data_IF_198961540262
#
_entry.id   IF_198961540262
#
_cell.length_a   1.000
_cell.length_b   1.000
_cell.length_c   1.000
_cell.angle_alpha   90.00
_cell.angle_beta   90.00
_cell.angle_gamma   90.00
#
_symmetry.space_group_name_H-M   'P 1'
#
loop_
_entity.id
_entity.type
_entity.pdbx_description
1 polymer ?
#
# COMPACT_ATOMS: atom_id res chain seq x y z
N UNK A 1 12.47 15.41 -2.60
CA UNK A 1 13.89 15.52 -2.94
C UNK A 1 14.87 16.96 -3.09
N UNK A 2 14.13 18.06 -3.11
CA UNK A 2 14.67 19.28 -2.80
C UNK A 2 15.56 19.41 -1.58
N UNK A 3 15.01 19.08 -0.53
CA UNK A 3 15.93 19.09 1.17
C UNK A 3 16.51 17.84 1.15
N UNK A 4 16.17 16.99 0.39
CA UNK A 4 17.42 16.01 0.64
C UNK A 4 18.71 16.06 0.01
N UNK A 5 18.66 17.00 -1.26
CA UNK A 5 19.88 17.60 -1.92
C UNK A 5 20.59 18.88 -1.04
N UNK A 6 19.88 19.35 -0.44
CA UNK A 6 19.99 20.31 0.24
C UNK A 6 20.82 19.85 1.52
N UNK A 7 20.72 19.05 2.19
CA UNK A 7 20.76 18.21 3.11
C UNK A 7 22.15 17.36 2.66
N UNK A 8 22.43 16.70 1.84
CA UNK A 8 23.35 16.16 1.07
C UNK A 8 24.62 16.89 0.77
N UNK A 9 24.03 18.09 0.34
CA UNK A 9 25.17 19.21 0.16
C UNK A 9 25.82 20.02 1.41
N UNK A 10 25.58 20.33 2.47
CA UNK A 10 25.58 20.68 3.62
C UNK A 10 26.16 20.07 4.26
N UNK A 11 26.54 18.59 4.29
CA UNK A 11 27.76 17.87 4.26
C UNK A 11 28.54 17.38 3.67
N UNK A 12 28.92 17.67 2.48
CA UNK A 12 29.88 17.72 1.57
C UNK A 12 29.67 16.69 0.42
N UNK A 13 28.40 16.26 0.13
CA UNK A 13 28.40 15.40 -0.66
C UNK A 13 27.49 16.01 -2.09
N UNK A 14 27.31 15.50 -2.98
CA UNK A 14 27.41 16.20 -4.12
C UNK A 14 26.09 14.99 -5.10
N UNK A 15 25.14 15.14 -4.96
CA UNK A 15 24.37 13.99 -5.44
C UNK A 15 23.95 14.29 -6.93
N UNK A 16 24.19 13.79 -7.98
CA UNK A 16 23.33 13.94 -8.99
C UNK A 16 22.32 13.49 -9.50
N UNK A 17 21.18 14.11 -10.33
CA UNK A 17 19.81 13.24 -10.61
C UNK A 17 20.09 12.56 -11.93
N UNK A 18 19.42 11.79 -12.03
CA UNK A 18 18.73 10.49 -12.97
C UNK A 18 17.28 10.88 -13.58
N UNK A 19 16.76 11.54 -14.13
CA UNK A 19 15.43 12.07 -14.00
C UNK A 19 15.12 12.20 -12.39
N UNK A 20 14.00 11.49 -11.98
CA UNK A 20 13.84 11.58 -10.65
C UNK A 20 13.94 11.09 -9.42
N UNK A 21 15.10 10.30 -9.53
CA UNK A 21 16.39 9.25 -9.56
C UNK A 21 17.22 10.37 -8.62
N UNK A 22 17.75 10.63 -7.29
CA UNK A 22 18.93 11.28 -6.90
C UNK A 22 19.95 10.21 -6.45
N UNK A 23 20.70 10.18 -7.40
CA UNK A 23 22.38 9.21 -7.01
C UNK A 23 23.37 10.00 -6.16
N UNK A 24 23.85 9.22 -5.66
CA UNK A 24 25.07 9.41 -4.38
C UNK A 24 26.68 8.57 -4.79
N UNK A 25 27.67 8.76 -4.81
CA UNK A 25 28.83 8.14 -5.36
C UNK A 25 29.38 8.62 -4.13
N UNK A 26 30.15 7.87 -3.21
CA UNK A 26 31.10 8.07 -1.96
C UNK A 26 31.83 7.27 -1.78
N UNK A 27 33.29 7.24 -2.11
CA UNK A 27 34.53 6.91 -1.74
C UNK A 27 34.81 6.75 -0.78
N UNK A 28 34.91 4.93 -0.18
CA UNK A 28 34.83 4.61 1.32
C UNK A 28 36.52 4.82 1.92
N UNK A 29 37.22 4.24 1.01
CA UNK A 29 38.72 3.87 1.13
C UNK A 29 39.81 4.60 -0.20
N UNK A 30 41.10 4.53 0.19
CA UNK A 30 41.71 4.94 -0.96
C UNK A 30 42.27 3.78 -1.81
N UNK A 31 41.89 2.83 -1.78
CA UNK A 31 41.57 1.54 -2.43
C UNK A 31 40.62 1.55 -3.74
N UNK A 32 39.91 2.57 -3.88
CA UNK A 32 38.81 2.21 -5.04
C UNK A 32 37.42 1.51 -4.72
N UNK A 33 37.01 1.86 -3.50
CA UNK A 33 35.70 0.95 -2.99
C UNK A 33 34.93 2.31 -3.29
N UNK A 34 33.77 1.82 -3.65
CA UNK A 34 32.84 3.00 -3.52
C UNK A 34 31.49 2.24 -2.69
N UNK A 35 30.71 3.37 -2.27
CA UNK A 35 29.36 2.86 -1.92
C UNK A 35 28.86 3.89 -3.11
N UNK A 36 27.37 3.20 -3.93
CA UNK A 36 26.53 3.74 -4.76
C UNK A 36 25.07 4.00 -4.02
N UNK A 37 24.83 4.74 -4.10
CA UNK A 37 22.96 5.21 -3.15
C UNK A 37 22.17 5.93 -4.35
N UNK A 38 20.85 5.29 -4.32
CA UNK A 38 19.96 5.76 -5.27
C UNK A 38 18.87 5.75 -3.89
N UNK A 39 18.03 7.23 -4.34
CA UNK A 39 17.31 7.59 -3.28
C UNK A 39 15.85 8.20 -4.39
N UNK A 40 14.84 6.99 -4.16
CA UNK A 40 13.52 7.59 -5.43
C UNK A 40 12.90 8.16 -4.61
N UNK A 41 12.20 9.25 -5.29
CA UNK A 41 10.82 9.95 -4.97
C UNK A 41 9.81 9.35 -3.98
N UNK A 42 9.77 8.11 -4.47
CA UNK A 42 8.27 6.96 -2.99
C UNK A 42 8.64 7.15 -2.11
N UNK A 43 10.35 7.32 -1.46
CA UNK A 43 11.16 6.83 -0.16
C UNK A 43 11.65 5.95 0.30
N UNK A 44 11.77 5.36 -1.23
CA UNK A 44 13.01 4.27 -0.84
C UNK A 44 14.39 4.68 -1.34
N UNK A 45 15.47 3.67 -0.61
CA UNK A 45 16.94 4.05 -0.97
C UNK A 45 17.18 2.83 -1.30
N UNK A 46 18.35 2.73 -2.44
CA UNK A 46 19.00 1.21 -2.50
C UNK A 46 20.58 1.71 -2.81
N UNK A 47 21.04 0.84 -1.89
CA UNK A 47 22.81 0.86 -1.50
C UNK A 47 23.65 0.24 -2.25
N UNK A 48 24.56 0.35 -2.81
CA UNK A 48 25.51 -0.67 -3.62
C UNK A 48 26.70 -0.52 -3.07
N UNK A 49 27.24 -1.67 -2.04
CA UNK A 49 28.56 -1.77 -1.77
C UNK A 49 28.26 -1.02 0.27
N UNK A 50 29.49 -1.28 0.97
CA UNK A 50 29.65 -0.70 1.98
C UNK A 50 29.30 -1.70 3.22
N UNK A 51 29.17 -1.15 4.21
CA UNK A 51 29.12 -2.26 5.59
C UNK A 51 27.80 -1.58 5.93
N UNK A 52 27.21 -2.18 7.51
CA UNK A 52 26.02 -1.97 7.76
C UNK A 52 25.83 -0.67 8.58
N UNK A 53 27.29 -0.23 9.44
CA UNK A 53 27.60 1.38 10.14
C UNK A 53 27.26 2.22 8.65
N UNK A 54 27.87 2.50 7.64
CA UNK A 54 27.87 3.18 6.51
C UNK A 54 26.23 3.23 6.00
N UNK A 55 25.73 2.10 5.74
CA UNK A 55 24.48 2.12 5.55
C UNK A 55 23.56 2.70 6.29
N UNK A 56 23.37 2.64 7.49
CA UNK A 56 22.71 3.41 8.90
C UNK A 56 23.15 4.87 8.95
N UNK A 57 23.96 5.21 8.88
CA UNK A 57 24.72 6.87 8.50
C UNK A 57 24.30 7.20 6.98
N UNK A 58 23.73 6.95 6.07
CA UNK A 58 23.34 7.20 5.34
C UNK A 58 21.89 7.45 5.13
N UNK A 59 20.90 6.19 6.09
CA UNK A 59 19.44 6.63 5.95
C UNK A 59 19.64 7.61 7.63
N UNK A 60 20.10 7.41 8.45
CA UNK A 60 19.73 8.76 9.32
C UNK A 60 19.85 10.03 8.91
N UNK A 61 20.60 10.48 7.31
CA UNK A 61 21.17 11.96 6.79
C UNK A 61 19.96 12.00 6.13
N UNK A 62 19.17 10.88 5.49
CA UNK A 62 17.51 11.00 4.63
C UNK A 62 16.48 10.94 5.45
N UNK A 63 16.85 10.41 7.23
CA UNK A 63 15.60 10.28 8.02
C UNK A 63 15.34 12.17 8.42
N UNK A 64 16.48 13.23 8.13
CA UNK A 64 16.17 14.44 8.88
C UNK A 64 15.10 14.58 8.11
N UNK A 65 14.77 14.73 6.43
CA UNK A 65 14.42 15.00 5.50
C UNK A 65 13.05 14.35 5.28
N UNK A 66 12.83 13.64 5.68
CA UNK A 66 11.74 12.47 5.41
C UNK A 66 10.49 12.86 5.83
N UNK A 67 9.40 12.58 4.89
CA UNK A 67 8.35 12.93 5.59
C UNK A 67 6.97 11.11 5.50
N UNK A 68 6.57 11.29 6.80
CA UNK A 68 5.58 9.84 6.64
C UNK A 68 6.71 8.85 7.59
N UNK A 69 7.69 8.94 7.84
CA UNK A 69 8.99 8.11 7.48
C UNK A 69 8.11 6.61 8.68
N UNK A 70 8.66 5.99 8.42
CA UNK A 70 8.20 4.27 9.45
C UNK A 70 9.06 4.38 10.49
N UNK A 71 7.54 3.46 11.56
CA UNK A 71 8.81 2.98 12.79
C UNK A 71 9.89 2.68 12.53
N UNK A 72 9.80 1.56 11.80
CA UNK A 72 10.94 0.81 11.71
C UNK A 72 11.33 1.18 9.94
N UNK A 73 12.85 0.69 9.73
CA UNK A 73 12.78 0.75 8.16
C UNK A 73 12.83 -1.07 7.48
N UNK A 74 11.95 -0.79 6.83
CA UNK A 74 11.85 -1.93 6.25
C UNK A 74 13.03 -2.26 5.49
N UNK A 75 13.65 -3.66 4.82
CA UNK A 75 15.09 -3.82 3.92
C UNK A 75 15.48 -5.51 3.36
N UNK A 76 15.75 -4.75 2.42
CA UNK A 76 15.69 -6.46 1.72
C UNK A 76 17.38 -6.10 1.08
N UNK A 77 18.39 -7.59 0.81
CA UNK A 77 19.29 -7.64 0.83
C UNK A 77 19.03 -8.63 -0.77
N UNK A 78 20.58 -8.38 -1.06
CA UNK A 78 20.89 -9.22 -2.36
C UNK A 78 22.24 -8.98 -2.76
N UNK A 79 22.75 -9.85 -2.82
CA UNK A 79 24.70 -10.13 -3.10
C UNK A 79 24.50 -10.04 -4.33
N UNK A 80 25.44 -9.39 -4.81
CA UNK A 80 25.96 -9.09 -6.36
C UNK A 80 27.63 -8.99 -6.54
N UNK A 81 28.34 -9.32 -7.46
CA UNK A 81 29.21 -9.84 -7.73
C UNK A 81 29.18 -9.03 -9.35
N UNK A 82 30.58 -8.42 -9.97
CA UNK A 82 31.45 -7.96 -10.78
C UNK A 82 31.74 -9.25 -11.72
N UNK A 83 31.51 -9.76 -12.84
CA UNK A 83 31.90 -10.78 -13.77
C UNK A 83 32.63 -10.12 -14.88
N UNK A 84 33.50 -9.89 -15.44
CA UNK A 84 34.00 -9.21 -17.01
C UNK A 84 33.77 -10.75 -18.01
N UNK A 85 33.66 -11.76 -17.35
CA UNK A 85 34.14 -12.73 -18.53
C UNK A 85 32.90 -13.40 -18.90
N UNK A 86 31.62 -12.57 -18.24
CA UNK A 86 29.52 -12.13 -19.03
C UNK A 86 29.54 -11.65 -19.99
N UNK A 87 28.87 -11.79 -20.84
CA UNK A 87 28.55 -11.27 -21.80
C UNK A 87 27.78 -9.90 -21.09
N UNK A 88 26.29 -10.31 -20.20
CA UNK A 88 25.25 -9.80 -19.83
C UNK A 88 25.01 -10.00 -18.59
N UNK A 89 25.00 -8.91 -17.95
CA UNK A 89 24.17 -8.77 -16.86
C UNK A 89 23.03 -9.81 -16.11
N UNK A 90 23.04 -10.26 -15.78
CA UNK A 90 22.06 -10.90 -14.93
C UNK A 90 21.63 -11.53 -13.46
N UNK A 91 20.76 -12.37 -12.69
CA UNK A 91 20.36 -12.81 -11.53
C UNK A 91 20.60 -14.49 -11.53
N UNK A 92 21.35 -15.07 -11.05
CA UNK A 92 21.76 -16.09 -10.15
C UNK A 92 20.32 -16.54 -9.64
N UNK A 93 19.36 -16.88 -9.93
CA UNK A 93 18.36 -17.19 -8.72
C UNK A 93 18.37 -18.50 -7.59
N UNK A 94 19.76 -19.06 -8.03
CA UNK A 94 19.92 -20.29 -6.82
C UNK A 94 20.86 -19.90 -5.99
N UNK A 95 21.61 -18.74 -6.77
CA UNK A 95 22.65 -18.36 -5.28
C UNK A 95 22.06 -16.68 -4.53
N UNK A 96 20.73 -16.51 -5.07
CA UNK A 96 19.98 -14.81 -4.74
C UNK A 96 21.30 -13.84 -4.92
N UNK A 97 21.89 -13.58 -6.19
CA UNK A 97 22.80 -13.05 -6.64
C UNK A 97 22.82 -12.07 -7.68
N UNK A 98 23.01 -11.08 -8.22
CA UNK A 98 23.27 -10.05 -8.82
C UNK A 98 24.87 -10.29 -9.67
N UNK A 99 24.36 -10.72 -10.85
CA UNK A 99 26.07 -10.95 -11.94
C UNK A 99 26.03 -9.99 -12.69
N UNK A 100 27.15 -8.92 -12.40
CA UNK A 100 27.13 -7.59 -13.30
C UNK A 100 28.14 -7.54 -14.31
N UNK A 101 28.01 -7.48 -15.35
CA UNK A 101 28.79 -8.09 -16.50
C UNK A 101 29.92 -6.59 -16.89
N UNK A 102 29.53 -5.36 -15.93
CA UNK A 102 30.29 -3.64 -16.06
C UNK A 102 30.02 -3.49 -14.56
N UNK A 103 30.34 -1.93 -14.58
CA UNK A 103 30.15 -1.28 -13.17
C UNK A 103 29.33 0.12 -14.26
N UNK A 104 28.57 0.04 -14.98
CA UNK A 104 27.39 1.13 -15.06
C UNK A 104 26.88 1.40 -14.18
N UNK A 105 26.60 2.74 -14.33
CA UNK A 105 25.87 3.54 -13.10
C UNK A 105 24.14 3.22 -13.82
N UNK A 106 23.52 3.10 -14.66
CA UNK A 106 22.22 3.07 -15.56
C UNK A 106 22.08 1.72 -15.74
N UNK A 107 22.93 0.29 -15.45
CA UNK A 107 23.05 -0.88 -15.13
C UNK A 107 22.47 -1.07 -13.53
N UNK A 108 23.21 -0.72 -12.96
CA UNK A 108 22.03 -0.53 -11.17
C UNK A 108 21.69 -0.04 -10.79
N UNK A 109 21.24 1.30 -11.54
CA UNK A 109 20.04 2.39 -11.83
C UNK A 109 18.64 1.22 -12.08
N UNK A 110 18.65 0.75 -13.07
CA UNK A 110 17.59 -0.14 -13.88
C UNK A 110 17.32 -1.73 -12.58
N UNK A 111 18.92 -2.21 -11.76
CA UNK A 111 18.06 -3.02 -10.95
C UNK A 111 17.62 -2.28 -9.97
N UNK A 112 18.12 -1.33 -9.18
CA UNK A 112 17.38 -0.78 -8.01
C UNK A 112 15.90 0.01 -8.13
N UNK A 113 15.84 0.06 -9.68
CA UNK A 113 14.46 0.72 -9.91
C UNK A 113 13.11 -0.51 -9.17
N UNK A 114 13.41 -1.72 -9.47
CA UNK A 114 12.39 -2.94 -9.43
C UNK A 114 12.81 -3.45 -7.72
N UNK A 115 14.15 -3.30 -7.19
CA UNK A 115 14.64 -3.63 -5.37
C UNK A 115 13.58 -2.66 -4.94
N UNK A 116 14.18 -1.25 -5.14
CA UNK A 116 13.12 -0.28 -4.59
C UNK A 116 11.41 -0.45 -4.38
N UNK A 117 11.05 -0.64 -5.91
CA UNK A 117 9.42 -1.04 -5.87
C UNK A 117 9.17 -2.46 -5.33
N UNK A 118 10.08 -3.31 -5.28
CA UNK A 118 10.10 -4.47 -4.24
C UNK A 118 9.48 -4.29 -3.07
N UNK A 119 10.40 -3.51 -1.80
CA UNK A 119 10.29 -3.05 -0.85
C UNK A 119 8.85 -1.84 -0.80
N UNK A 120 8.85 -1.52 -1.41
CA UNK A 120 7.77 -0.08 -1.20
C UNK A 120 6.50 -1.64 -1.29
N UNK A 121 6.54 -2.51 -2.07
CA UNK A 121 5.25 -2.91 -2.50
C UNK A 121 5.33 -3.95 -1.09
N UNK A 122 6.10 -4.53 -0.12
CA UNK A 122 6.33 -5.18 0.98
C UNK A 122 5.92 -4.36 2.21
N UNK A 123 5.76 -2.95 1.72
CA UNK A 123 5.47 -1.98 3.01
C UNK A 123 4.03 -1.54 3.05
N UNK A 124 3.04 -1.52 1.71
CA UNK A 124 1.95 -1.56 0.97
C UNK A 124 1.46 -3.12 1.54
N UNK A 125 1.94 -4.54 1.50
CA UNK A 125 1.41 -5.65 1.44
C UNK A 125 1.08 -5.74 3.42
N UNK A 126 2.28 -5.57 4.24
CA UNK A 126 2.33 -5.00 5.71
C UNK A 126 1.01 -4.31 6.44
N UNK A 127 0.76 -3.44 5.15
CA UNK A 127 -0.42 -2.22 5.60
C UNK A 127 -1.85 -3.31 5.45
N UNK A 128 -2.04 -3.60 4.41
CA UNK A 128 -3.20 -4.55 4.04
C UNK A 128 -2.65 -6.01 4.45
N UNK A 129 -2.38 -6.40 5.18
CA UNK A 129 -2.37 -7.69 6.18
C UNK A 129 -2.55 -7.26 7.63
N UNK A 130 -2.17 -5.60 8.38
CA UNK A 130 -2.97 -5.07 8.97
C UNK A 130 -4.67 -4.65 8.99
N UNK A 131 -4.63 -4.74 7.87
CA UNK A 131 -6.55 -4.07 7.57
C UNK A 131 -6.93 -5.26 7.61
N UNK A 132 -6.41 -6.46 7.36
CA UNK A 132 -7.36 -8.00 7.46
C UNK A 132 -7.12 -8.26 8.65
N UNK A 133 -6.34 -8.41 9.62
CA UNK A 133 -6.60 -8.53 10.78
C UNK A 133 -7.21 -7.29 11.99
N UNK A 134 -7.61 -6.58 11.49
CA UNK A 134 -8.99 -5.88 12.17
C UNK A 134 -9.77 -5.76 11.54
N UNK A 135 -10.16 -6.58 10.70
CA UNK A 135 -11.61 -7.04 9.61
C UNK A 135 -12.16 -8.19 10.10
N UNK A 136 -11.11 -8.94 10.28
CA UNK A 136 -11.20 -10.24 10.77
C UNK A 136 -12.07 -10.45 11.81
N UNK A 137 -12.57 -10.00 13.30
CA UNK A 137 -13.22 -10.10 14.19
C UNK A 137 -14.75 -9.61 13.70
N UNK A 138 -14.96 -8.89 12.75
CA UNK A 138 -16.14 -8.32 12.67
C UNK A 138 -16.01 -9.59 11.45
N UNK A 139 -15.63 -10.45 10.43
CA UNK A 139 -15.94 -10.82 9.75
C UNK A 139 -16.20 -12.48 10.39
N UNK A 140 -15.69 -12.89 11.22
CA UNK A 140 -16.14 -14.10 12.55
C UNK A 140 -17.40 -13.67 13.30
N UNK A 141 -17.57 -12.54 13.61
CA UNK A 141 -19.09 -12.61 13.34
C UNK A 141 -20.09 -12.66 13.19
N UNK A 142 -19.55 -12.01 12.21
CA UNK A 142 -20.99 -11.99 10.81
C UNK A 142 -21.22 -14.03 10.58
N UNK A 143 -19.83 -14.47 10.27
CA UNK A 143 -20.22 -15.66 9.70
C UNK A 143 -21.10 -16.54 11.34
N UNK A 144 -20.82 -16.17 12.41
CA UNK A 144 -21.64 -17.32 13.45
C UNK A 144 -22.41 -16.60 13.70
N UNK A 145 -23.39 -15.64 13.66
CA UNK A 145 -24.71 -14.73 14.05
C UNK A 145 -25.51 -14.55 13.21
N UNK A 146 -24.77 -14.12 11.84
CA UNK A 146 -25.37 -13.65 10.71
C UNK A 146 -25.76 -12.30 10.88
N UNK A 147 -24.94 -11.21 11.58
CA UNK A 147 -24.43 -10.11 12.28
C UNK A 147 -23.87 -9.45 12.84
N UNK A 148 -23.90 -8.21 13.03
CA UNK A 148 -22.46 -7.45 13.49
C UNK A 148 -23.33 -6.71 14.91
N UNK A 149 -22.43 -6.74 15.91
CA UNK A 149 -22.76 -5.98 17.20
C UNK A 149 -22.59 -4.63 17.41
N UNK A 150 -21.74 -4.03 16.44
CA UNK A 150 -20.89 -3.13 16.06
C UNK A 150 -22.43 -1.89 15.89
N UNK A 151 -22.65 -0.82 16.24
CA UNK A 151 -23.27 0.30 16.23
C UNK A 151 -23.00 0.99 14.61
N UNK A 152 -24.21 1.33 14.31
CA UNK A 152 -24.47 2.29 12.89
C UNK A 152 -22.75 3.00 12.48
N UNK A 153 -22.82 3.88 14.05
CA UNK A 153 -21.70 4.57 13.94
C UNK A 153 -20.07 4.33 13.71
N UNK A 154 -19.93 2.87 14.30
CA UNK A 154 -18.32 2.32 14.21
C UNK A 154 -18.50 1.13 13.21
N UNK A 155 -19.87 1.09 12.57
CA UNK A 155 -19.39 0.64 11.05
C UNK A 155 -18.77 1.53 10.08
N UNK A 156 -19.73 2.86 10.18
CA UNK A 156 -19.26 3.75 9.37
C UNK A 156 -18.18 4.19 10.02
N UNK A 157 -17.26 4.28 10.85
CA UNK A 157 -15.93 4.87 11.24
C UNK A 157 -15.05 3.82 10.83
N UNK A 158 -15.51 2.58 10.97
CA UNK A 158 -14.59 1.00 10.14
C UNK A 158 -14.35 1.44 8.56
N UNK A 159 -15.68 1.74 8.11
CA UNK A 159 -15.61 1.62 6.26
C UNK A 159 -14.84 3.05 6.33
N UNK A 160 -15.07 3.92 6.86
CA UNK A 160 -14.22 5.32 6.80
C UNK A 160 -12.84 4.77 6.77
N UNK A 161 -12.22 4.41 7.91
CA UNK A 161 -10.77 4.05 8.00
C UNK A 161 -10.42 3.33 7.16
N UNK A 162 -11.11 2.05 6.56
CA UNK A 162 -10.59 1.10 5.34
C UNK A 162 -10.66 2.06 4.07
N UNK A 163 -11.40 2.40 3.75
CA UNK A 163 -11.61 3.57 2.44
C UNK A 163 -10.46 4.58 2.54
N UNK A 164 -10.27 5.02 3.73
CA UNK A 164 -8.97 6.16 3.74
C UNK A 164 -7.29 5.07 3.42
N UNK A 165 -7.49 3.80 4.02
CA UNK A 165 -6.26 3.36 3.69
C UNK A 165 -6.23 2.57 2.63
N UNK A 166 -7.52 2.28 1.90
CA UNK A 166 -7.38 1.61 0.24
C UNK A 166 -7.22 2.78 -0.53
N UNK A 167 -7.40 3.78 -0.11
CA UNK A 167 -6.89 5.42 -1.10
C UNK A 167 -5.54 5.75 -1.39
N UNK A 168 -4.91 5.58 0.15
CA UNK A 168 -3.53 5.88 0.14
C UNK A 168 -2.56 4.83 -0.62
N UNK A 169 -2.88 3.53 -0.21
CA UNK A 169 -2.44 2.59 -1.42
C UNK A 169 -2.71 2.70 -2.70
N UNK A 170 -4.07 2.86 -3.37
CA UNK A 170 -4.14 3.44 -4.62
C UNK A 170 -3.37 4.31 -4.84
N UNK A 171 -3.56 5.49 -4.31
CA UNK A 171 -2.68 6.80 -4.79
C UNK A 171 -0.96 6.42 -5.23
N UNK A 172 -0.74 5.01 -4.55
CA UNK A 172 1.06 4.36 -4.56
C UNK A 172 1.17 3.57 -5.83
N UNK A 173 -0.39 3.04 -6.80
CA UNK A 173 -0.69 1.82 -7.73
C UNK A 173 0.65 2.47 -8.74
N UNK A 174 0.90 3.88 -9.37
CA UNK A 174 1.60 4.31 -10.50
C UNK A 174 3.44 3.83 -10.06
N UNK A 175 3.58 4.03 -8.70
CA UNK A 175 4.84 3.52 -8.45
C UNK A 175 5.40 2.20 -9.40
N UNK A 176 4.46 1.20 -9.54
CA UNK A 176 5.45 -0.31 -9.87
C UNK A 176 4.56 -0.60 -11.32
N UNK A 177 4.38 1.06 -12.38
CA UNK A 177 4.28 1.00 -13.42
C UNK A 177 5.92 1.47 -14.11
N UNK A 178 5.86 0.64 -14.99
CA UNK A 178 7.67 0.94 -15.85
C UNK A 178 8.30 2.06 -15.62
N UNK A 179 9.07 2.60 -15.15
CA UNK A 179 9.98 4.16 -14.90
C UNK A 179 9.80 4.49 -16.34
N UNK A 180 9.33 5.94 -15.89
CA UNK A 180 9.63 6.77 -17.22
C UNK A 180 11.34 6.89 -17.94
N UNK A 181 12.27 6.73 -17.26
CA UNK A 181 13.67 6.69 -17.24
C UNK A 181 14.05 6.00 -18.93
N UNK A 182 13.10 4.61 -18.78
CA UNK A 182 13.61 3.53 -19.64
C UNK A 182 12.63 3.90 -21.18
N UNK A 183 11.82 4.94 -21.03
CA UNK A 183 11.51 6.10 -22.73
C UNK A 183 12.77 6.62 -23.57
N UNK A 184 13.94 6.69 -22.51
CA UNK A 184 14.66 7.50 -22.87
C UNK A 184 16.24 6.52 -22.89
N UNK A 185 15.75 5.25 -22.54
CA UNK A 185 17.33 4.58 -22.51
C UNK A 185 16.58 3.02 -22.43
N UNK A 186 15.98 2.65 -23.46
CA UNK A 186 14.93 1.35 -23.66
C UNK A 186 16.26 -0.06 -23.88
N UNK A 187 17.44 0.13 -23.79
CA UNK A 187 18.81 -0.46 -23.53
C UNK A 187 18.75 -1.62 -22.53
N UNK A 188 18.01 -0.29 -21.14
CA UNK A 188 18.33 -0.83 -19.92
C UNK A 188 17.08 -1.41 -19.06
N UNK A 189 15.95 -1.61 -19.85
CA UNK A 189 15.23 -1.97 -19.55
C UNK A 189 14.65 -3.38 -19.24
N UNK A 190 15.22 -4.22 -20.13
CA UNK A 190 15.37 -5.43 -20.17
C UNK A 190 16.13 -6.24 -18.45
N UNK A 191 16.83 -5.26 -18.28
CA UNK A 191 17.67 -5.21 -16.77
C UNK A 191 16.87 -4.75 -15.47
N UNK A 192 15.85 -4.01 -15.76
CA UNK A 192 14.61 -4.01 -14.70
C UNK A 192 13.66 -4.54 -15.00
N UNK A 193 12.82 -5.42 -15.71
CA UNK A 193 11.97 -6.51 -15.65
C UNK A 193 12.57 -7.36 -15.42
N UNK A 194 13.60 -7.89 -15.66
CA UNK A 194 14.14 -9.45 -15.26
C UNK A 194 14.39 -9.62 -13.47
N UNK A 195 14.95 -7.93 -13.50
CA UNK A 195 14.99 -7.89 -11.54
C UNK A 195 13.13 -8.07 -10.96
N UNK A 196 12.08 -7.39 -11.73
CA UNK A 196 10.86 -7.15 -11.38
C UNK A 196 10.57 -8.38 -11.29
N UNK A 197 10.78 -9.31 -12.21
CA UNK A 197 10.24 -10.85 -12.29
C UNK A 197 10.69 -11.57 -11.37
N UNK A 198 12.10 -11.39 -11.14
CA UNK A 198 12.72 -12.28 -10.15
C UNK A 198 12.24 -12.13 -8.43
N UNK A 199 12.13 -10.64 -8.35
CA UNK A 199 11.01 -9.95 -7.23
C UNK A 199 9.59 -10.70 -7.22
N UNK A 200 9.04 -11.10 -8.29
CA UNK A 200 7.52 -11.40 -8.25
C UNK A 200 6.69 -10.24 -8.07
N UNK A 201 7.03 -9.19 -8.23
CA UNK A 201 6.65 -7.78 -8.30
C UNK A 201 4.67 -7.26 -9.26
N UNK A 202 4.76 -8.45 -9.76
CA UNK A 202 3.01 -8.17 -10.53
C UNK A 202 2.60 -9.21 -10.11
N UNK A 203 2.96 -10.56 -9.69
CA UNK A 203 2.29 -11.43 -8.84
C UNK A 203 1.77 -10.85 -7.24
N UNK A 204 3.26 -10.33 -6.72
CA UNK A 204 2.69 -9.71 -5.65
C UNK A 204 1.54 -8.90 -5.95
N UNK A 205 1.59 -8.02 -6.77
CA UNK A 205 0.47 -6.36 -6.30
C UNK A 205 -0.51 -7.06 -7.00
N UNK A 206 -1.01 -8.20 -8.00
CA UNK A 206 -2.30 -8.86 -8.17
C UNK A 206 -2.96 -9.42 -6.83
N UNK A 207 -2.05 -10.13 -6.01
CA UNK A 207 -2.49 -10.21 -4.64
C UNK A 207 -2.95 -9.50 -3.97
N UNK A 208 -2.30 -8.86 -3.71
CA UNK A 208 -2.25 -7.39 -2.90
C UNK A 208 -4.03 -6.78 -3.44
N UNK A 209 -4.20 -6.34 -4.73
CA UNK A 209 -5.62 -6.19 -5.24
C UNK A 209 -6.52 -7.07 -4.81
N UNK A 210 -6.49 -8.53 -4.73
CA UNK A 210 -7.32 -9.29 -4.47
C UNK A 210 -7.57 -9.15 -3.49
N UNK A 211 -6.90 -8.99 -2.67
CA UNK A 211 -7.17 -8.61 -0.84
C UNK A 211 -7.70 -7.29 -0.66
N UNK A 212 -7.35 -6.35 -1.38
CA UNK A 212 -8.32 -5.19 -1.22
C UNK A 212 -9.26 -4.69 -1.64
N UNK A 213 -10.11 -6.05 -2.50
CA UNK A 213 -11.08 -6.22 -3.07
C UNK A 213 -12.01 -6.82 -2.40
N UNK A 214 -11.61 -7.89 -1.47
CA UNK A 214 -12.09 -8.29 -0.45
C UNK A 214 -12.59 -8.03 0.70
N UNK A 215 -11.64 -7.10 0.97
CA UNK A 215 -11.78 -5.96 1.79
C UNK A 215 -13.12 -4.80 1.58
N UNK A 216 -13.01 -5.16 0.44
CA UNK A 216 -14.52 -3.79 -0.03
C UNK A 216 -15.86 -4.39 -0.16
N UNK A 217 -15.96 -6.06 -0.34
CA UNK A 217 -16.80 -6.76 -0.16
C UNK A 217 -16.98 -6.68 0.65
N UNK A 218 -16.17 -6.77 2.05
CA UNK A 218 -16.62 -6.83 3.52
C UNK A 218 -17.87 -5.92 3.68
N UNK A 219 -16.69 -4.59 3.43
CA UNK A 219 -17.61 -2.88 3.45
C UNK A 219 -19.01 -3.15 3.31
N UNK A 220 -19.21 -3.15 1.76
CA UNK A 220 -20.14 -2.87 0.80
C UNK A 220 -21.28 -4.52 1.81
N UNK A 221 -21.00 -5.41 2.37
CA UNK A 221 -22.34 -6.48 2.86
C UNK A 221 -22.16 -5.31 4.49
N UNK A 222 -21.42 -4.94 4.70
CA UNK A 222 -22.09 -4.42 6.06
C UNK A 222 -22.75 -3.24 5.99
N UNK A 223 -22.30 -2.57 4.65
CA UNK A 223 -22.99 -1.10 4.30
C UNK A 223 -24.50 -1.34 3.95
N UNK A 224 -24.70 -2.26 3.28
CA UNK A 224 -26.22 -3.07 2.92
C UNK A 224 -26.72 -3.77 4.22
N UNK A 225 -26.16 -4.48 5.34
CA UNK A 225 -26.83 -4.90 6.27
C UNK A 225 -27.39 -3.40 7.56
N UNK A 226 -26.91 -2.49 7.15
CA UNK A 226 -27.06 -0.99 7.94
C UNK A 226 -28.27 -0.73 6.95
N UNK A 227 -28.23 -0.44 5.89
CA UNK A 227 -29.32 -0.10 5.09
C UNK A 227 -30.84 -1.07 5.37
N UNK A 228 -30.52 -2.27 5.19
CA UNK A 228 -31.91 -3.16 5.62
C UNK A 228 -32.16 -2.84 6.97
N UNK A 229 -31.47 -3.27 7.96
CA UNK A 229 -32.03 -2.27 9.86
C UNK A 229 -32.89 -1.25 9.94
N UNK A 230 -32.09 -0.51 8.63
CA UNK A 230 -33.21 1.19 8.48
C UNK A 230 -34.30 0.88 7.91
N UNK A 231 -34.65 0.24 6.83
CA UNK A 231 -36.03 0.04 5.88
C UNK A 231 -36.70 -0.69 7.16
N UNK A 232 -36.15 -1.99 7.54
CA UNK A 232 -37.39 -2.63 8.52
C UNK A 232 -37.75 -2.21 10.11
N UNK A 233 -37.29 -1.37 10.23
CA UNK A 233 -37.44 -0.22 11.62
C UNK A 233 -38.78 0.81 10.83
N UNK A 234 -38.44 1.18 9.55
CA UNK A 234 -39.33 2.10 9.13
C UNK A 234 -40.68 1.46 8.67
N UNK A 235 -40.41 0.04 8.45
CA UNK A 235 -42.06 -0.49 7.95
C UNK A 235 -42.86 -1.10 9.15
N UNK A 236 -41.92 -1.28 10.10
CA UNK A 236 -42.37 -1.76 11.44
C UNK A 236 -43.16 -0.49 12.27
N UNK A 237 -42.96 0.76 12.02
CA UNK A 237 -43.54 2.06 12.39
C UNK A 237 -44.26 2.26 11.73
N UNK A 238 -44.44 1.91 10.09
CA UNK A 238 -45.85 1.98 9.61
C UNK A 238 -46.90 0.79 9.62
N UNK A 239 -46.61 -0.32 10.09
CA UNK A 239 -47.10 -1.21 10.04
C UNK A 239 -47.98 -1.00 11.77
N UNK A 240 -47.63 -0.42 12.65
CA UNK A 240 -48.10 0.39 13.75
C UNK A 240 -48.74 1.59 13.66
N UNK A 241 -48.60 2.16 12.59
CA UNK A 241 -49.61 3.32 12.27
C UNK A 241 -50.62 2.91 11.33
N UNK A 242 -50.57 2.02 11.10
CA UNK A 242 -51.97 1.63 10.28
C UNK A 242 -53.06 0.36 10.84
N UNK A 243 -52.16 0.01 11.79
CA UNK A 243 -52.96 -0.61 13.02
C UNK A 243 -53.45 0.31 14.27
N UNK A 244 -52.78 1.38 14.41
CA UNK A 244 -53.41 2.40 15.46
C UNK A 244 -54.64 2.89 14.93
N UNK A 245 -54.71 3.22 13.29
CA UNK A 245 -55.69 4.06 12.30
C UNK A 245 -56.83 3.00 12.46
N UNK A 246 -56.14 1.88 12.00
CA UNK A 246 -57.57 0.69 11.93
C UNK A 246 -58.49 0.64 13.33
N UNK A 247 -58.21 0.33 14.46
CA UNK A 247 -58.48 0.19 15.72
C UNK A 247 -59.62 1.87 16.12
N UNK A 248 -58.60 2.75 15.94
CA UNK A 248 -59.32 3.96 16.17
C UNK A 248 -60.57 3.96 15.11
N UNK A 249 -60.30 3.99 13.48
CA UNK A 249 -61.39 3.51 12.92
C UNK A 249 -62.91 2.59 13.29
N UNK A 250 -62.82 1.62 13.73
CA UNK A 250 -63.47 0.23 13.94
C UNK A 250 -64.21 0.93 15.80
N UNK A 251 -63.04 1.47 16.77
CA UNK A 251 -63.85 1.84 17.77
C UNK A 251 -65.05 3.52 17.24
N UNK A 252 -64.76 4.29 16.56
CA UNK A 252 -65.43 5.36 16.30
C UNK A 252 -66.73 5.06 15.65
N UNK A 253 -66.60 3.60 15.19
CA UNK A 253 -68.08 3.31 13.98
C UNK A 253 -68.70 2.98 14.88
N UNK A 254 -68.00 1.88 16.03
CA UNK A 254 -68.90 1.42 17.20
C UNK A 254 -69.36 2.67 18.26
N UNK A 255 -68.67 3.63 18.59
CA UNK A 255 -69.24 4.48 19.04
C UNK A 255 -70.34 5.35 18.23
N UNK A 256 -70.31 5.17 17.10
CA UNK A 256 -71.22 6.23 15.91
C UNK A 256 -72.65 5.15 15.91
N UNK A 257 -72.57 3.88 15.87
CA UNK A 257 -73.30 2.66 15.81
C UNK A 257 -74.79 2.64 17.14
N UNK A 258 -73.34 3.18 18.49
CA UNK A 258 -73.73 3.26 19.95
C UNK A 258 -75.38 4.21 19.95
N UNK A 259 -74.72 5.22 19.05
CA UNK A 259 -75.63 6.70 19.19
C UNK A 259 -76.26 7.10 18.31
N UNK A 260 -76.78 5.88 17.45
CA UNK A 260 -77.99 5.63 16.10
C UNK A 260 -78.68 4.85 16.63
N UNK A 261 -78.06 3.54 17.54
CA UNK A 261 -78.99 3.14 18.15
C UNK A 261 -79.40 3.00 19.53
N UNK A 262 -79.41 4.35 19.93
CA UNK A 262 -80.11 4.99 21.72
C UNK A 262 -80.77 5.79 21.20
N UNK A 263 -81.41 6.18 19.48
CA UNK A 263 -82.16 7.48 19.38
C UNK A 263 -83.51 6.32 18.87
#
# INVERSE_FOLDING_TARGET
MSDLVTNLKKIGLEPQHFDDVLYLRKEINKDSDFIEVFFFPFGCVTIWGGDEIQEKIILSNTDLVTVNKLKEHLSDYIYFEYNTDVEKTFIDEEKNKIILADQSIFAKLSISHALAQSVKLSVLEQSVSNLIVQTTPIQQELARTGSVSLSKKEILQQIGILFNERYSISLHSDIFDTPEFFWRRPSYEPLYLMTAEFQDIEIRQNIMNHRLNMIQELLDILSNDLNYKHSTKLEWIIIILIGLEVILSLSHTNLFLKIIGAL
#
